data_IF_575468727594
#
_entry.id   IF_575468727594
#
_cell.length_a   1.000
_cell.length_b   1.000
_cell.length_c   1.000
_cell.angle_alpha   90.00
_cell.angle_beta   90.00
_cell.angle_gamma   90.00
#
_symmetry.space_group_name_H-M   'P 1'
#
loop_
_entity.id
_entity.type
_entity.pdbx_description
1 polymer ?
#
# COMPACT_ATOMS: atom_id res chain seq x y z
N UNK A 1 -7.52 -8.99 -34.57
CA UNK A 1 -8.20 -9.37 -33.25
C UNK A 1 -9.72 -9.06 -34.30
N UNK A 2 -10.32 -8.07 -34.19
CA UNK A 2 -11.64 -7.86 -34.98
C UNK A 2 -11.88 -8.77 -36.39
N UNK A 3 -10.29 -9.09 -37.04
CA UNK A 3 -10.34 -9.76 -38.21
C UNK A 3 -9.90 -11.29 -38.10
N UNK A 4 -9.59 -11.55 -36.68
CA UNK A 4 -9.00 -12.76 -36.53
C UNK A 4 -10.38 -13.77 -36.71
N UNK A 5 -10.16 -14.97 -37.39
CA UNK A 5 -10.70 -16.26 -37.19
C UNK A 5 -10.71 -17.18 -35.78
N UNK A 6 -11.83 -16.89 -34.67
CA UNK A 6 -11.67 -17.73 -33.75
C UNK A 6 -12.33 -18.92 -33.80
N UNK A 7 -12.54 -19.81 -35.18
CA UNK A 7 -13.76 -20.68 -35.03
C UNK A 7 -13.06 -21.73 -34.41
N UNK A 8 -11.79 -22.34 -34.23
CA UNK A 8 -11.05 -22.89 -33.38
C UNK A 8 -11.48 -23.21 -31.84
N UNK A 9 -11.50 -21.57 -31.65
CA UNK A 9 -11.89 -21.61 -29.89
C UNK A 9 -13.53 -22.32 -30.30
N UNK A 10 -14.42 -21.60 -31.02
CA UNK A 10 -15.54 -21.62 -31.01
C UNK A 10 -16.06 -23.40 -31.08
N UNK A 11 -15.12 -24.02 -31.73
CA UNK A 11 -15.81 -25.48 -31.81
C UNK A 11 -14.90 -25.98 -30.91
N UNK A 12 -14.06 -25.73 -30.24
CA UNK A 12 -13.57 -26.79 -29.43
C UNK A 12 -14.08 -26.94 -28.43
N UNK A 13 -14.38 -28.38 -27.68
CA UNK A 13 -15.55 -28.92 -27.01
C UNK A 13 -15.67 -29.00 -25.68
N UNK A 14 -13.94 -28.94 -25.12
CA UNK A 14 -13.25 -28.91 -23.53
C UNK A 14 -13.07 -27.57 -23.48
N UNK A 15 -13.31 -27.28 -22.16
CA UNK A 15 -13.09 -25.69 -21.69
C UNK A 15 -11.07 -25.58 -22.02
N UNK A 16 -10.41 -26.64 -21.79
CA UNK A 16 -8.71 -26.37 -21.55
C UNK A 16 -8.18 -26.89 -23.33
N UNK A 17 -9.03 -27.19 -24.01
CA UNK A 17 -9.04 -27.03 -26.05
C UNK A 17 -9.02 -25.70 -26.22
N UNK A 18 -10.65 -25.37 -25.66
CA UNK A 18 -10.79 -23.42 -25.85
C UNK A 18 -9.91 -22.52 -25.33
N UNK A 19 -9.13 -23.24 -24.01
CA UNK A 19 -7.99 -22.11 -23.92
C UNK A 19 -6.73 -21.98 -24.44
N UNK A 20 -6.27 -23.51 -24.54
CA UNK A 20 -5.29 -23.41 -25.86
C UNK A 20 -5.51 -22.95 -26.93
N UNK A 21 -6.23 -23.27 -27.33
CA UNK A 21 -6.90 -22.61 -28.86
C UNK A 21 -6.58 -21.15 -28.83
N UNK A 22 -7.58 -20.21 -27.61
CA UNK A 22 -6.89 -18.89 -27.69
C UNK A 22 -5.54 -18.45 -27.14
N UNK A 23 -4.95 -18.96 -26.30
CA UNK A 23 -3.32 -18.48 -26.22
C UNK A 23 -2.68 -18.77 -27.07
N UNK A 24 -2.76 -19.90 -28.09
CA UNK A 24 -2.17 -20.59 -29.35
C UNK A 24 -2.20 -19.17 -30.22
N UNK A 25 -3.49 -18.80 -30.25
CA UNK A 25 -3.82 -17.58 -31.72
C UNK A 25 -3.09 -16.38 -30.67
N UNK A 26 -3.62 -15.72 -29.53
CA UNK A 26 -2.66 -14.83 -29.03
C UNK A 26 -1.59 -14.71 -29.33
N UNK A 27 -0.49 -15.37 -28.40
CA UNK A 27 0.93 -16.16 -28.84
C UNK A 27 1.42 -15.38 -30.12
N UNK A 28 0.85 -15.89 -31.02
CA UNK A 28 0.95 -16.39 -32.35
C UNK A 28 1.07 -14.62 -32.82
N UNK A 29 -0.08 -14.02 -32.58
CA UNK A 29 -0.36 -12.80 -33.06
C UNK A 29 0.90 -11.89 -32.65
N UNK A 30 0.77 -11.89 -30.82
CA UNK A 30 1.89 -10.80 -30.53
C UNK A 30 3.55 -11.74 -31.18
N UNK A 31 4.03 -12.37 -31.15
CA UNK A 31 4.95 -12.99 -31.83
C UNK A 31 5.53 -11.94 -33.03
N UNK A 32 4.26 -12.62 -34.10
CA UNK A 32 4.14 -11.73 -34.98
C UNK A 32 3.90 -10.06 -35.57
N UNK A 33 2.97 -9.52 -34.53
CA UNK A 33 2.53 -8.16 -34.40
C UNK A 33 3.30 -7.08 -33.94
N UNK A 34 3.77 -8.26 -32.51
CA UNK A 34 4.54 -7.22 -31.37
C UNK A 34 5.48 -8.26 -30.68
N UNK A 35 6.57 -8.11 -31.65
CA UNK A 35 7.72 -9.24 -31.24
C UNK A 35 8.40 -8.60 -29.86
N UNK A 36 8.99 -9.51 -28.59
CA UNK A 36 9.57 -9.23 -27.28
C UNK A 36 11.05 -8.57 -27.92
N UNK A 37 11.34 -7.31 -27.43
CA UNK A 37 12.62 -6.59 -27.10
C UNK A 37 13.13 -6.34 -26.15
N UNK A 38 14.95 -7.20 -25.67
CA UNK A 38 15.28 -6.61 -24.87
C UNK A 38 15.67 -5.39 -25.23
N UNK A 39 15.68 -4.64 -24.45
CA UNK A 39 16.62 -3.06 -23.86
C UNK A 39 16.98 -2.67 -22.64
N UNK A 40 18.32 -2.49 -23.03
CA UNK A 40 19.28 -2.14 -21.40
C UNK A 40 18.77 -0.99 -21.53
N UNK A 41 18.09 -0.98 -19.47
CA UNK A 41 17.64 0.28 -18.89
C UNK A 41 19.15 0.63 -17.68
N UNK A 42 19.58 1.82 -18.14
CA UNK A 42 20.52 2.10 -16.85
C UNK A 42 19.84 2.37 -15.59
N UNK A 43 20.10 2.47 -14.38
CA UNK A 43 19.66 3.01 -13.25
C UNK A 43 19.60 4.37 -13.22
N UNK A 44 20.47 5.15 -13.67
CA UNK A 44 20.40 6.81 -13.35
C UNK A 44 19.98 6.99 -14.85
N UNK A 45 18.82 6.36 -16.02
CA UNK A 45 18.21 6.84 -16.80
C UNK A 45 17.17 7.10 -16.19
N UNK A 46 17.00 8.96 -16.59
CA UNK A 46 16.10 9.22 -16.11
C UNK A 46 14.61 9.03 -17.02
N UNK A 47 13.66 9.26 -16.31
CA UNK A 47 12.42 8.37 -16.83
C UNK A 47 11.80 8.97 -18.22
N UNK A 48 12.57 10.22 -18.59
CA UNK A 48 11.97 10.80 -20.13
C UNK A 48 12.83 10.36 -20.98
N UNK A 49 13.84 9.86 -21.05
CA UNK A 49 15.52 9.06 -21.79
C UNK A 49 14.66 8.24 -22.83
N UNK A 50 13.95 8.01 -23.47
CA UNK A 50 13.40 7.23 -24.41
C UNK A 50 14.47 6.26 -25.44
N UNK A 51 14.16 5.04 -25.79
CA UNK A 51 14.71 4.44 -26.59
C UNK A 51 15.31 5.21 -28.20
N UNK A 52 14.51 5.82 -28.59
CA UNK A 52 14.33 7.06 -29.41
C UNK A 52 15.85 8.17 -29.12
N UNK A 53 15.36 8.64 -27.68
CA UNK A 53 16.70 9.52 -28.04
C UNK A 53 17.69 8.43 -27.14
N UNK A 54 17.82 7.62 -26.85
CA UNK A 54 18.99 6.97 -26.58
C UNK A 54 19.58 6.92 -28.66
N UNK A 55 19.09 6.51 -29.17
CA UNK A 55 19.39 6.11 -30.85
C UNK A 55 19.79 7.09 -31.21
N UNK A 56 19.35 8.33 -30.65
CA UNK A 56 20.07 9.83 -31.29
C UNK A 56 21.40 9.73 -30.65
N UNK A 57 21.38 9.65 -29.37
CA UNK A 57 22.67 10.12 -28.77
C UNK A 57 23.49 9.22 -29.18
N UNK A 58 23.25 7.58 -29.47
CA UNK A 58 24.03 7.08 -30.36
C UNK A 58 24.73 7.22 -31.81
N UNK A 59 24.00 8.00 -32.53
CA UNK A 59 24.27 8.51 -33.39
C UNK A 59 25.17 9.85 -33.47
N UNK A 60 25.25 10.28 -32.77
CA UNK A 60 25.56 11.57 -32.39
C UNK A 60 27.17 10.58 -32.51
N UNK A 61 27.41 10.08 -31.29
CA UNK A 61 28.77 9.75 -30.82
C UNK A 61 29.42 8.86 -32.21
N UNK A 62 28.55 8.24 -32.98
CA UNK A 62 29.15 7.41 -34.10
C UNK A 62 29.73 9.21 -34.81
N UNK A 63 28.57 9.69 -35.12
CA UNK A 63 29.82 11.41 -36.03
C UNK A 63 30.57 11.46 -35.27
N UNK A 64 30.45 11.91 -34.49
CA UNK A 64 31.72 12.25 -33.31
C UNK A 64 33.28 11.53 -33.31
N UNK A 65 33.03 10.44 -33.55
CA UNK A 65 33.75 9.36 -33.85
C UNK A 65 34.94 9.36 -35.39
N UNK A 66 33.44 9.77 -36.07
CA UNK A 66 33.79 9.83 -37.49
C UNK A 66 34.47 10.78 -38.29
N UNK A 67 34.09 12.12 -37.16
CA UNK A 67 34.66 13.19 -37.68
C UNK A 67 34.24 13.91 -38.57
N UNK A 68 32.91 13.67 -38.63
CA UNK A 68 31.77 14.05 -39.69
C UNK A 68 31.07 15.26 -38.45
N UNK A 69 31.42 16.84 -38.46
CA UNK A 69 31.44 17.79 -37.83
C UNK A 69 29.50 18.03 -37.89
N UNK A 70 29.55 18.63 -39.14
CA UNK A 70 27.94 18.81 -39.69
C UNK A 70 27.09 18.12 -39.23
N UNK A 71 27.38 16.92 -39.30
CA UNK A 71 26.53 15.90 -38.64
C UNK A 71 25.99 16.02 -37.15
N UNK A 72 27.18 15.57 -36.58
CA UNK A 72 27.41 16.00 -35.10
C UNK A 72 26.44 17.27 -34.64
N UNK A 73 26.91 18.57 -35.02
CA UNK A 73 25.90 19.43 -34.69
C UNK A 73 24.74 19.34 -34.59
N UNK A 74 24.08 19.32 -35.72
CA UNK A 74 22.32 18.76 -36.52
C UNK A 74 22.24 17.80 -35.17
N UNK A 75 22.85 16.82 -34.94
CA UNK A 75 22.17 15.56 -34.13
C UNK A 75 22.72 16.10 -32.27
N UNK A 76 23.78 17.04 -32.09
CA UNK A 76 23.25 17.83 -30.42
C UNK A 76 22.41 17.97 -30.32
N UNK A 77 21.62 19.57 -31.58
CA UNK A 77 20.62 19.89 -31.72
C UNK A 77 19.55 18.84 -31.52
N UNK A 78 19.39 18.21 -32.23
CA UNK A 78 18.45 17.36 -32.04
C UNK A 78 18.46 16.70 -31.22
N UNK A 79 19.12 16.10 -30.41
CA UNK A 79 19.02 15.29 -29.00
C UNK A 79 18.78 16.25 -27.92
N UNK A 80 18.96 17.83 -27.93
CA UNK A 80 18.73 18.50 -27.00
C UNK A 80 17.53 18.99 -26.75
N UNK A 81 16.66 19.34 -28.75
CA UNK A 81 15.36 18.49 -28.72
C UNK A 81 14.95 17.85 -28.07
N UNK A 82 15.11 16.83 -28.36
CA UNK A 82 13.87 15.60 -27.83
C UNK A 82 14.03 15.29 -26.55
N UNK A 83 14.97 15.70 -25.70
CA UNK A 83 15.48 15.55 -24.35
C UNK A 83 14.14 16.75 -23.64
N UNK A 84 14.46 17.91 -23.76
CA UNK A 84 13.67 18.98 -23.27
C UNK A 84 12.19 18.94 -23.55
N UNK A 85 11.86 18.05 -24.68
CA UNK A 85 10.55 17.97 -24.99
C UNK A 85 9.90 16.81 -24.26
N UNK A 86 10.67 15.49 -24.60
CA UNK A 86 10.44 14.88 -23.03
C UNK A 86 10.04 14.98 -21.89
N UNK A 87 10.98 16.05 -21.42
CA UNK A 87 11.47 15.96 -19.95
C UNK A 87 9.65 16.90 -19.45
N UNK A 88 9.96 18.06 -20.73
CA UNK A 88 8.69 18.88 -20.54
C UNK A 88 7.08 18.21 -20.54
N UNK A 89 6.78 16.75 -21.67
CA UNK A 89 5.89 16.34 -21.26
C UNK A 89 5.86 15.36 -20.41
N UNK A 90 6.75 15.14 -19.51
CA UNK A 90 6.99 13.72 -18.80
C UNK A 90 6.01 14.58 -17.33
N UNK A 91 6.95 15.94 -16.95
CA UNK A 91 5.98 16.26 -16.34
C UNK A 91 4.98 17.04 -16.18
N UNK A 92 4.48 17.74 -17.32
CA UNK A 92 3.03 17.80 -17.56
C UNK A 92 1.76 16.86 -17.38
N UNK A 93 2.09 16.06 -17.57
CA UNK A 93 1.92 14.73 -17.75
C UNK A 93 1.33 14.07 -15.87
N UNK A 94 2.71 14.29 -15.60
CA UNK A 94 2.55 14.05 -13.79
C UNK A 94 1.74 15.05 -13.14
N UNK A 95 1.90 16.31 -13.76
CA UNK A 95 1.21 17.31 -12.71
C UNK A 95 -0.23 17.31 -12.96
N UNK A 96 -0.69 16.68 -14.38
CA UNK A 96 -2.00 16.86 -14.75
C UNK A 96 -2.28 15.27 -13.70
N UNK A 97 -1.61 14.29 -13.72
CA UNK A 97 -1.94 13.19 -12.79
C UNK A 97 -2.55 13.25 -11.36
N UNK A 98 -1.61 14.33 -11.02
CA UNK A 98 -1.19 14.66 -9.25
C UNK A 98 -2.61 15.92 -9.25
N UNK A 99 -2.65 16.56 -9.86
CA UNK A 99 -3.93 17.60 -9.59
C UNK A 99 -5.24 16.45 -8.73
N UNK A 100 -5.44 15.06 -9.37
CA UNK A 100 -6.25 14.82 -9.61
C UNK A 100 -6.13 13.19 -8.36
N UNK A 101 -4.94 13.03 -7.95
CA UNK A 101 -4.80 12.13 -7.19
C UNK A 101 -4.11 12.48 -5.65
N UNK A 102 -3.63 11.42 -4.83
CA UNK A 102 -3.60 11.85 -3.38
C UNK A 102 -2.63 12.85 -3.24
N UNK A 103 -2.64 13.63 -2.62
CA UNK A 103 -2.02 15.08 -2.12
C UNK A 103 -0.04 14.47 -1.60
N UNK A 104 0.11 13.38 -1.08
CA UNK A 104 1.11 13.35 -0.87
C UNK A 104 2.31 12.60 -1.78
N UNK A 105 1.55 12.50 -2.97
CA UNK A 105 2.42 11.83 -4.18
C UNK A 105 2.70 13.56 -4.80
N UNK A 106 2.19 14.60 -4.83
CA UNK A 106 2.79 16.02 -5.11
C UNK A 106 4.16 16.32 -4.59
N UNK A 107 3.75 16.08 -3.01
CA UNK A 107 4.72 16.51 -2.21
C UNK A 107 6.20 15.58 -2.51
N UNK A 108 5.90 14.23 -2.75
CA UNK A 108 6.89 13.61 -3.49
C UNK A 108 8.09 13.46 -4.07
N UNK A 109 6.84 14.52 -5.19
CA UNK A 109 7.37 14.89 -6.76
C UNK A 109 7.98 16.14 -6.49
N UNK A 110 7.87 17.17 -5.67
CA UNK A 110 8.74 18.44 -5.58
C UNK A 110 9.90 17.93 -4.88
N UNK A 111 9.58 17.19 -3.46
CA UNK A 111 11.09 16.84 -3.06
C UNK A 111 11.79 16.29 -3.83
N UNK A 112 11.65 15.34 -4.58
CA UNK A 112 12.55 14.91 -6.16
C UNK A 112 13.36 15.94 -7.04
N UNK A 113 11.72 17.12 -7.30
CA UNK A 113 12.77 18.32 -7.95
C UNK A 113 13.76 19.37 -7.71
N UNK A 114 13.85 19.22 -5.92
CA UNK A 114 14.46 19.94 -5.25
C UNK A 114 16.00 19.27 -4.74
N UNK A 115 16.14 18.24 -5.66
CA UNK A 115 17.13 17.29 -5.04
C UNK A 115 17.65 17.44 -3.23
N UNK A 116 16.13 17.54 -2.36
CA UNK A 116 16.07 17.19 -1.49
C UNK A 116 15.97 15.68 -0.64
N UNK A 117 17.62 15.49 -0.94
CA UNK A 117 18.20 14.43 -0.74
C UNK A 117 17.67 13.83 1.01
N UNK A 118 16.52 13.48 1.26
CA UNK A 118 16.29 12.66 2.31
C UNK A 118 15.23 11.65 2.22
N UNK A 119 15.55 11.19 1.31
CA UNK A 119 15.31 9.26 1.32
C UNK A 119 16.32 8.82 1.09
N UNK A 120 16.77 7.94 2.15
CA UNK A 120 18.18 7.08 2.35
C UNK A 120 18.26 6.68 0.85
N UNK A 121 18.65 7.09 -0.32
CA UNK A 121 19.30 6.25 -1.30
C UNK A 121 20.02 4.91 -0.38
N UNK A 122 19.41 4.11 -0.12
CA UNK A 122 19.58 2.54 0.42
C UNK A 122 20.42 2.28 -1.04
N UNK A 123 21.79 2.62 -1.12
CA UNK A 123 22.28 2.01 -2.31
C UNK A 123 21.95 0.75 -2.25
N UNK A 124 21.33 0.17 -3.37
CA UNK A 124 20.75 -1.48 -4.12
C UNK A 124 22.17 -1.91 -3.50
N UNK A 125 22.52 -2.97 -2.81
CA UNK A 125 23.78 -3.45 -3.19
C UNK A 125 23.28 -3.85 -4.39
N UNK A 126 25.17 -3.60 -4.93
CA UNK A 126 25.13 -3.80 -6.51
C UNK A 126 25.14 -5.44 -6.46
N UNK A 127 24.25 -5.69 -7.36
CA UNK A 127 24.02 -7.60 -7.58
C UNK A 127 25.31 -7.88 -7.30
N UNK A 128 25.96 -9.00 -6.58
CA UNK A 128 27.11 -9.42 -6.43
C UNK A 128 27.10 -10.28 -7.86
N UNK A 129 28.52 -9.96 -8.63
CA UNK A 129 28.90 -10.08 -9.96
C UNK A 129 28.70 -12.19 -9.66
N UNK A 130 28.55 -12.69 -8.97
CA UNK A 130 28.76 -14.14 -8.65
C UNK A 130 26.96 -14.61 -7.99
N UNK A 131 26.26 -13.64 -8.27
CA UNK A 131 24.81 -14.38 -7.56
C UNK A 131 24.54 -15.08 -8.64
N UNK A 132 24.20 -16.35 -8.67
CA UNK A 132 23.59 -17.48 -9.52
C UNK A 132 22.02 -17.28 -9.18
N UNK A 133 21.62 -16.77 -10.51
CA UNK A 133 20.38 -16.49 -10.31
C UNK A 133 19.47 -17.79 -10.21
N UNK A 134 20.20 -18.79 -10.59
CA UNK A 134 19.07 -20.07 -10.69
C UNK A 134 19.13 -20.56 -9.40
N UNK A 135 20.61 -20.79 -8.45
CA UNK A 135 20.52 -21.20 -6.64
C UNK A 135 19.40 -20.16 -6.06
N UNK A 136 19.66 -19.04 -6.68
CA UNK A 136 18.85 -18.02 -5.67
C UNK A 136 16.99 -18.72 -6.00
N UNK A 137 16.65 -18.47 -6.94
CA UNK A 137 15.42 -19.27 -7.59
C UNK A 137 14.73 -20.58 -6.80
N UNK A 138 16.02 -21.74 -6.51
CA UNK A 138 15.68 -22.80 -6.37
C UNK A 138 15.39 -22.57 -4.72
N UNK A 139 16.06 -21.90 -3.72
CA UNK A 139 16.70 -21.96 -2.44
C UNK A 139 15.37 -21.01 -2.14
N UNK A 140 14.60 -19.87 -3.01
CA UNK A 140 13.21 -19.12 -3.04
C UNK A 140 11.91 -20.48 -3.36
N UNK A 141 12.42 -21.23 -4.10
CA UNK A 141 11.49 -22.09 -4.20
C UNK A 141 10.91 -23.19 -3.49
N UNK A 142 12.13 -23.49 -2.81
CA UNK A 142 12.35 -24.63 -1.91
C UNK A 142 11.97 -24.05 -0.51
N UNK A 143 11.97 -22.38 -0.09
CA UNK A 143 11.52 -22.13 1.19
C UNK A 143 10.13 -21.90 0.91
N UNK A 144 9.69 -21.49 0.00
CA UNK A 144 8.26 -21.19 -0.24
C UNK A 144 7.33 -22.47 -0.35
N UNK A 145 7.74 -24.04 -0.99
CA UNK A 145 6.91 -24.84 -1.08
C UNK A 145 6.93 -26.01 0.82
N UNK A 146 7.76 -25.17 1.19
CA UNK A 146 8.14 -26.14 2.68
C UNK A 146 7.00 -26.21 3.62
N UNK A 147 6.27 -24.82 3.91
CA UNK A 147 4.99 -24.99 4.60
C UNK A 147 4.37 -25.59 4.18
N UNK A 148 4.04 -26.37 3.07
CA UNK A 148 3.26 -27.33 2.04
C UNK A 148 3.66 -28.55 1.70
N UNK A 149 5.16 -29.10 2.12
CA UNK A 149 5.11 -30.26 2.33
C UNK A 149 4.55 -31.48 2.59
N UNK A 150 3.86 -30.87 4.17
CA UNK A 150 3.32 -32.06 4.64
C UNK A 150 1.96 -31.80 4.54
N UNK A 151 1.30 -31.26 3.46
CA UNK A 151 -0.25 -30.96 3.19
C UNK A 151 -0.63 -32.17 1.54
N UNK A 152 0.71 -32.58 1.55
CA UNK A 152 0.63 -33.59 -0.24
C UNK A 152 0.50 -35.06 0.33
N UNK A 153 -0.20 -35.02 1.79
CA UNK A 153 -0.15 -36.07 1.76
C UNK A 153 -0.91 -37.41 0.98
N UNK A 154 -1.01 -37.79 0.11
CA UNK A 154 -1.28 -38.73 -0.98
C UNK A 154 -2.99 -39.43 -0.92
N UNK A 155 -3.28 -39.11 0.54
CA UNK A 155 -4.71 -39.38 0.30
C UNK A 155 -5.57 -37.89 -0.28
N UNK A 156 -6.43 -38.85 -1.88
CA UNK A 156 -7.19 -38.04 -2.24
C UNK A 156 -8.14 -36.92 -1.20
N UNK A 157 -8.40 -35.89 -1.35
CA UNK A 157 -9.14 -35.22 -0.19
C UNK A 157 -10.66 -35.67 -1.03
N UNK A 158 -11.38 -36.52 0.27
CA UNK A 158 -12.66 -36.91 -0.17
C UNK A 158 -13.30 -35.51 0.16
N UNK A 159 -13.49 -34.64 -0.81
CA UNK A 159 -14.54 -33.45 -0.60
C UNK A 159 -16.16 -34.31 -0.92
N UNK A 160 -16.74 -33.73 0.74
CA UNK A 160 -18.00 -34.21 1.22
C UNK A 160 -19.19 -33.69 -0.37
N UNK A 161 -19.64 -34.52 -1.13
CA UNK A 161 -20.54 -33.73 -1.87
C UNK A 161 -21.64 -33.35 -1.00
N UNK A 162 -21.81 -32.29 -1.19
CA UNK A 162 -23.15 -31.24 -0.35
C UNK A 162 -23.70 -31.34 -1.47
N UNK A 163 -25.34 -31.92 -0.09
CA UNK A 163 -26.35 -31.46 -0.97
C UNK A 163 -26.78 -29.87 -1.14
N UNK A 164 -26.63 -29.46 -1.91
CA UNK A 164 -26.89 -28.23 -2.60
C UNK A 164 -28.36 -28.34 -3.16
N UNK A 165 -29.45 -27.50 -2.85
CA UNK A 165 -30.60 -26.98 -2.92
C UNK A 165 -30.84 -27.08 -4.34
N UNK A 166 -29.85 -26.60 -4.99
CA UNK A 166 -29.53 -26.17 -6.32
C UNK A 166 -28.64 -27.08 -7.12
N UNK A 167 -27.95 -28.33 -6.82
CA UNK A 167 -27.75 -29.22 -7.61
C UNK A 167 -27.65 -29.55 -8.84
N UNK A 168 -29.18 -29.54 -9.30
CA UNK A 168 -29.88 -29.89 -10.72
C UNK A 168 -30.22 -28.39 -11.34
N UNK A 169 -29.39 -27.36 -10.56
CA UNK A 169 -29.91 -26.18 -11.45
C UNK A 169 -28.82 -26.10 -12.31
N UNK A 170 -29.09 -25.46 -13.53
CA UNK A 170 -28.10 -25.09 -14.56
C UNK A 170 -27.64 -23.66 -13.94
N UNK A 171 -25.75 -24.03 -14.24
CA UNK A 171 -25.37 -23.00 -13.30
C UNK A 171 -25.69 -21.43 -13.72
N UNK A 172 -25.42 -20.58 -13.11
CA UNK A 172 -25.61 -19.25 -14.02
C UNK A 172 -24.72 -18.52 -14.77
N UNK A 173 -25.01 -18.02 -15.78
CA UNK A 173 -24.15 -17.42 -16.90
C UNK A 173 -24.09 -15.85 -16.89
N UNK A 174 -22.68 -15.58 -16.77
CA UNK A 174 -22.40 -14.25 -17.24
C UNK A 174 -23.28 -13.54 -18.71
N UNK A 175 -23.70 -12.49 -18.88
CA UNK A 175 -23.71 -11.76 -20.22
C UNK A 175 -22.12 -11.43 -20.53
N UNK A 176 -22.29 -11.44 -22.13
CA UNK A 176 -21.22 -11.02 -22.82
C UNK A 176 -20.67 -9.34 -22.27
N UNK A 177 -21.71 -8.59 -21.94
CA UNK A 177 -21.36 -6.95 -21.49
C UNK A 177 -21.14 -7.54 -19.67
N UNK A 178 -21.32 -8.20 -18.87
CA UNK A 178 -20.87 -8.03 -18.17
C UNK A 178 -18.56 -8.53 -18.19
N UNK A 179 -19.02 -9.31 -19.46
CA UNK A 179 -17.07 -10.18 -19.68
C UNK A 179 -16.74 -8.63 -20.23
N UNK A 180 -17.32 -8.18 -20.83
CA UNK A 180 -17.03 -6.83 -21.59
C UNK A 180 -16.41 -5.71 -20.61
N UNK A 181 -17.60 -5.52 -19.52
CA UNK A 181 -17.17 -4.62 -18.22
C UNK A 181 -15.71 -5.01 -17.58
N UNK A 182 -15.91 -6.32 -17.80
CA UNK A 182 -14.89 -6.78 -16.63
C UNK A 182 -13.07 -6.63 -17.74
N UNK A 183 -13.07 -6.98 -18.75
CA UNK A 183 -11.66 -6.23 -19.67
C UNK A 183 -11.77 -4.91 -19.70
N UNK A 184 -12.69 -4.10 -19.74
CA UNK A 184 -12.94 -2.81 -19.88
C UNK A 184 -11.91 -2.24 -19.01
N UNK A 185 -12.41 -2.62 -17.64
CA UNK A 185 -12.03 -2.24 -16.40
C UNK A 185 -10.20 -2.61 -15.75
N UNK A 186 -10.26 -3.49 -16.53
CA UNK A 186 -8.51 -4.53 -16.46
C UNK A 186 -7.86 -3.07 -16.03
N UNK A 187 -6.56 -3.32 -15.10
CA UNK A 187 -5.48 -2.42 -14.79
C UNK A 187 -4.44 -3.19 -15.83
N UNK A 188 -4.15 -2.23 -17.03
CA UNK A 188 -3.05 -2.61 -17.44
C UNK A 188 -1.70 -2.54 -17.14
N UNK A 189 -1.21 -2.21 -16.54
CA UNK A 189 -0.23 -2.60 -15.46
C UNK A 189 0.02 -4.08 -15.02
N UNK A 190 -0.88 -4.28 -14.48
CA UNK A 190 -1.22 -5.79 -13.88
C UNK A 190 0.02 -6.91 -14.83
N UNK A 191 1.26 -7.60 -13.64
CA UNK A 191 2.25 -8.68 -14.48
C UNK A 191 1.28 -9.69 -15.18
N UNK A 192 2.21 -9.88 -16.06
CA UNK A 192 1.44 -10.70 -17.35
C UNK A 192 1.87 -12.23 -16.00
N UNK A 193 0.63 -13.49 -16.53
CA UNK A 193 0.88 -14.58 -15.75
C UNK A 193 1.76 -15.33 -16.73
N UNK A 194 1.72 -16.90 -16.21
CA UNK A 194 2.50 -17.94 -17.29
C UNK A 194 2.09 -18.48 -18.83
N UNK A 195 1.03 -17.93 -19.44
CA UNK A 195 0.21 -17.73 -20.26
C UNK A 195 0.86 -16.62 -21.27
N UNK A 196 1.57 -15.55 -20.90
CA UNK A 196 2.54 -14.99 -21.57
C UNK A 196 1.34 -13.59 -22.07
N UNK A 197 -0.11 -13.66 -21.74
CA UNK A 197 -0.76 -12.27 -22.19
C UNK A 197 -1.46 -11.02 -21.46
N UNK A 198 -0.55 -10.39 -21.62
CA UNK A 198 -0.71 -8.64 -21.29
C UNK A 198 -2.21 -8.23 -20.69
N UNK A 199 -1.95 -7.44 -19.58
CA UNK A 199 -3.78 -6.88 -19.56
C UNK A 199 -3.61 -5.94 -20.01
N UNK A 200 -3.02 -4.99 -20.62
CA UNK A 200 -3.38 -4.19 -21.45
C UNK A 200 -3.55 -4.37 -22.67
N UNK A 201 -3.68 -5.02 -23.73
CA UNK A 201 -3.73 -5.62 -24.70
C UNK A 201 -5.20 -6.24 -24.56
N UNK A 202 -5.97 -6.70 -23.37
CA UNK A 202 -7.10 -7.44 -23.24
C UNK A 202 -7.75 -6.39 -23.07
N UNK A 203 -7.46 -5.13 -22.37
CA UNK A 203 -8.22 -4.06 -22.20
C UNK A 203 -8.44 -3.20 -23.35
N UNK A 204 -7.24 -3.06 -24.38
CA UNK A 204 -7.52 -2.57 -25.48
C UNK A 204 -8.11 -2.72 -26.04
N UNK A 205 -8.39 -4.23 -26.37
CA UNK A 205 -8.76 -4.92 -27.26
C UNK A 205 -10.32 -5.59 -26.70
N UNK A 206 -10.74 -5.26 -25.75
CA UNK A 206 -11.86 -5.77 -24.76
C UNK A 206 -13.35 -5.81 -25.83
N UNK A 207 -13.24 -5.02 -26.37
CA UNK A 207 -14.38 -5.09 -27.78
C UNK A 207 -14.72 -6.56 -28.08
N UNK A 208 -13.63 -6.66 -28.81
CA UNK A 208 -13.06 -7.92 -30.00
C UNK A 208 -12.94 -9.46 -29.24
N UNK A 209 -12.36 -8.82 -28.10
CA UNK A 209 -11.81 -10.09 -27.70
C UNK A 209 -13.04 -10.84 -26.55
N UNK A 210 -13.82 -9.74 -25.85
CA UNK A 210 -15.15 -10.08 -25.35
C UNK A 210 -16.19 -11.26 -25.23
N UNK A 211 -16.37 -11.46 -27.34
CA UNK A 211 -17.19 -12.55 -27.20
C UNK A 211 -15.93 -14.71 -26.70
N UNK A 212 -15.29 -13.86 -27.70
CA UNK A 212 -14.46 -15.01 -27.94
C UNK A 212 -13.96 -15.69 -25.64
N UNK A 213 -13.73 -14.65 -25.29
CA UNK A 213 -13.30 -14.84 -23.21
C UNK A 213 -14.95 -15.12 -22.72
N UNK A 214 -15.71 -14.46 -23.74
CA UNK A 214 -17.65 -15.35 -22.89
C UNK A 214 -17.38 -16.61 -23.32
N UNK A 215 -17.08 -17.40 -24.27
CA UNK A 215 -17.54 -18.32 -24.92
C UNK A 215 -16.31 -19.14 -24.12
N UNK A 216 -15.51 -18.76 -23.61
CA UNK A 216 -14.15 -19.76 -22.90
C UNK A 216 -14.58 -19.53 -21.11
N UNK A 217 -15.62 -18.96 -20.52
CA UNK A 217 -16.36 -18.12 -19.50
C UNK A 217 -17.32 -19.61 -19.64
N UNK A 218 -18.31 -19.39 -20.25
CA UNK A 218 -19.81 -20.24 -20.26
C UNK A 218 -19.61 -21.89 -20.51
N UNK A 219 -18.03 -22.44 -21.76
CA UNK A 219 -17.76 -23.62 -21.44
C UNK A 219 -17.24 -23.75 -19.85
N UNK A 220 -16.96 -23.03 -19.06
CA UNK A 220 -15.77 -23.66 -17.86
C UNK A 220 -16.96 -23.61 -17.17
N UNK A 221 -18.14 -22.71 -16.89
CA UNK A 221 -18.96 -22.58 -15.55
C UNK A 221 -20.15 -23.69 -16.35
N UNK A 222 -20.35 -24.15 -17.58
CA UNK A 222 -21.33 -25.37 -17.37
C UNK A 222 -20.77 -26.58 -17.70
N UNK A 223 -19.25 -26.91 -17.88
CA UNK A 223 -18.40 -28.11 -17.43
C UNK A 223 -18.10 -28.12 -16.19
N UNK A 224 -18.48 -27.19 -15.27
CA UNK A 224 -17.99 -27.18 -13.89
C UNK A 224 -16.32 -27.66 -13.88
N UNK A 225 -15.65 -27.10 -14.68
CA UNK A 225 -14.51 -27.77 -15.15
C UNK A 225 -13.79 -26.41 -15.05
N UNK A 226 -12.54 -26.05 -14.01
CA UNK A 226 -11.78 -25.35 -14.14
C UNK A 226 -10.57 -25.40 -14.75
N UNK A 227 -9.85 -24.55 -15.91
CA UNK A 227 -9.22 -24.46 -16.84
C UNK A 227 -7.70 -25.06 -16.10
N UNK A 228 -7.18 -26.08 -16.75
CA UNK A 228 -6.03 -26.73 -16.08
C UNK A 228 -4.65 -25.75 -16.26
N UNK A 229 -4.42 -24.92 -17.76
CA UNK A 229 -3.97 -23.56 -17.97
C UNK A 229 -3.77 -22.86 -16.17
N UNK A 230 -5.35 -22.31 -15.71
CA UNK A 230 -5.66 -21.42 -14.79
C UNK A 230 -4.78 -21.59 -13.52
N UNK A 231 -5.04 -23.34 -13.38
CA UNK A 231 -4.24 -23.61 -11.89
C UNK A 231 -3.34 -23.56 -11.93
N UNK A 232 -2.35 -22.99 -12.48
CA UNK A 232 -0.72 -22.70 -12.66
C UNK A 232 -0.52 -21.08 -12.40
N UNK A 233 0.24 -20.84 -11.54
CA UNK A 233 0.83 -18.92 -11.65
C UNK A 233 2.22 -19.10 -11.54
N UNK A 234 2.50 -18.01 -11.92
CA UNK A 234 4.12 -17.36 -11.90
C UNK A 234 4.27 -16.89 -10.18
N UNK A 235 5.24 -17.40 -9.50
CA UNK A 235 5.57 -17.26 -8.09
C UNK A 235 6.30 -16.01 -8.67
N UNK A 236 6.75 -14.80 -8.07
CA UNK A 236 7.13 -13.95 -8.01
C UNK A 236 7.30 -12.99 -6.59
N UNK A 237 9.12 -13.76 -6.12
CA UNK A 237 9.37 -12.76 -4.98
C UNK A 237 9.18 -11.63 -4.67
N UNK A 238 8.63 -10.60 -3.64
CA UNK A 238 8.73 -9.41 -3.24
C UNK A 238 8.97 -9.15 -2.17
N UNK A 239 9.80 -8.38 -1.72
CA UNK A 239 10.64 -8.03 -0.74
C UNK A 239 9.92 -7.39 0.49
N UNK A 240 9.86 -7.54 1.57
CA UNK A 240 8.75 -6.69 2.95
C UNK A 240 10.06 -5.81 3.68
N UNK A 241 11.28 -6.19 3.42
CA UNK A 241 12.09 -5.11 3.80
C UNK A 241 13.41 -4.87 3.16
N UNK A 242 13.78 -3.93 2.85
CA UNK A 242 15.22 -3.62 2.06
C UNK A 242 16.32 -2.93 3.07
N UNK A 243 17.47 -3.71 2.90
CA UNK A 243 17.57 -4.52 1.47
C UNK A 243 17.32 -6.17 2.60
N UNK A 244 16.54 -6.78 1.97
CA UNK A 244 16.54 -8.16 2.50
C UNK A 244 17.57 -9.29 2.66
N UNK A 245 17.41 -9.98 3.77
CA UNK A 245 18.55 -10.61 4.34
C UNK A 245 18.32 -11.89 4.29
N UNK A 246 17.09 -12.56 4.78
CA UNK A 246 16.73 -13.98 5.35
C UNK A 246 16.03 -13.95 4.41
N UNK A 247 15.83 -15.23 3.49
CA UNK A 247 14.92 -15.72 2.61
C UNK A 247 14.00 -15.96 2.80
N UNK A 248 13.48 -17.08 4.32
CA UNK A 248 12.35 -16.68 4.37
C UNK A 248 10.84 -16.51 5.35
N UNK A 249 11.66 -15.15 5.70
CA UNK A 249 11.22 -14.23 6.30
C UNK A 249 10.93 -12.91 5.42
N UNK A 250 11.91 -12.43 4.43
CA UNK A 250 11.77 -10.73 4.05
C UNK A 250 10.95 -10.80 2.39
N UNK A 251 10.82 -12.13 2.30
CA UNK A 251 10.02 -12.08 1.22
C UNK A 251 8.07 -12.62 1.26
N UNK A 252 7.65 -12.05 0.22
CA UNK A 252 6.38 -12.34 0.05
C UNK A 252 6.07 -12.98 -1.11
N UNK A 253 5.79 -14.28 -1.17
CA UNK A 253 5.31 -15.27 -2.47
C UNK A 253 4.01 -14.41 -3.09
N UNK A 254 4.18 -13.87 -4.36
CA UNK A 254 3.23 -13.27 -5.27
C UNK A 254 2.81 -14.20 -5.87
N UNK A 255 1.59 -14.95 -6.16
CA UNK A 255 1.22 -15.81 -6.94
C UNK A 255 0.73 -15.26 -8.40
N UNK A 256 1.48 -14.83 -9.56
CA UNK A 256 0.83 -14.27 -10.49
C UNK A 256 -0.07 -14.75 -11.56
N UNK A 257 -1.60 -15.23 -11.05
CA UNK A 257 -2.39 -16.04 -12.22
C UNK A 257 -2.27 -15.17 -13.49
N UNK A 258 -2.93 -16.08 -14.55
CA UNK A 258 -3.25 -15.70 -16.32
C UNK A 258 -4.27 -14.52 -16.18
N UNK A 259 -4.79 -13.77 -17.40
CA UNK A 259 -5.53 -12.76 -16.73
C UNK A 259 -7.00 -13.08 -16.83
N UNK A 260 -7.14 -14.00 -17.75
CA UNK A 260 -8.38 -15.30 -17.93
C UNK A 260 -9.00 -15.72 -16.74
N UNK A 261 -7.91 -16.82 -16.00
CA UNK A 261 -8.05 -17.10 -14.63
C UNK A 261 -8.78 -16.10 -13.69
N UNK A 262 -8.17 -14.96 -13.67
CA UNK A 262 -8.73 -14.20 -12.53
C UNK A 262 -10.37 -13.29 -13.14
N UNK A 263 -10.36 -13.55 -14.22
CA UNK A 263 -12.01 -12.96 -14.86
C UNK A 263 -12.57 -13.81 -14.78
N UNK A 264 -12.64 -15.18 -14.82
CA UNK A 264 -13.46 -16.24 -14.76
C UNK A 264 -13.66 -16.07 -13.20
N UNK A 265 -13.15 -16.23 -12.18
CA UNK A 265 -12.97 -16.18 -10.72
C UNK A 265 -13.98 -14.93 -10.23
N UNK A 266 -13.31 -13.52 -11.04
CA UNK A 266 -14.44 -12.51 -10.35
C UNK A 266 -15.74 -12.77 -10.94
N UNK A 267 -15.88 -13.36 -12.20
CA UNK A 267 -17.62 -13.27 -12.54
C UNK A 267 -18.01 -14.92 -11.97
N UNK A 268 -17.62 -15.63 -11.81
CA UNK A 268 -18.09 -16.91 -10.87
C UNK A 268 -18.36 -16.35 -9.34
N UNK A 269 -17.61 -15.44 -9.23
CA UNK A 269 -17.77 -14.63 -7.37
C UNK A 269 -18.87 -13.30 -7.73
N UNK A 270 -19.18 -12.88 -8.54
CA UNK A 270 -20.34 -11.90 -9.45
C UNK A 270 -21.37 -12.69 -9.21
N UNK A 271 -21.48 -13.56 -9.81
CA UNK A 271 -22.76 -14.21 -10.34
C UNK A 271 -23.30 -15.30 -9.07
N UNK A 272 -22.27 -15.70 -7.81
CA UNK A 272 -23.00 -16.27 -6.64
C UNK A 272 -22.66 -15.73 -5.49
N UNK A 273 -22.49 -14.43 -5.72
CA UNK A 273 -21.92 -13.42 -4.52
C UNK A 273 -23.26 -13.81 -3.14
N UNK A 274 -24.06 -13.91 -2.97
CA UNK A 274 -25.73 -14.08 -2.28
C UNK A 274 -25.54 -15.07 -1.77
N UNK A 275 -25.13 -16.50 -2.81
CA UNK A 275 -24.74 -17.07 -1.92
C UNK A 275 -23.48 -17.88 -0.68
N UNK A 276 -22.61 -16.49 -0.68
CA UNK A 276 -21.61 -16.81 0.08
C UNK A 276 -22.62 -15.67 1.01
N UNK A 277 -22.80 -16.88 2.15
CA UNK A 277 -23.08 -15.90 3.69
C UNK A 277 -21.97 -15.40 4.42
N UNK A 278 -21.70 -14.40 3.87
CA UNK A 278 -20.23 -13.24 4.64
C UNK A 278 -21.28 -13.10 5.73
N UNK A 279 -20.38 -13.08 6.86
CA UNK A 279 -21.15 -12.67 8.40
C UNK A 279 -20.97 -10.94 8.23
N UNK A 280 -21.51 -10.87 9.08
CA UNK A 280 -21.56 -9.20 9.07
C UNK A 280 -20.44 -8.51 9.68
N UNK A 281 -19.33 -8.84 10.55
CA UNK A 281 -18.30 -8.79 11.19
C UNK A 281 -17.41 -9.02 10.42
N UNK A 282 -17.32 -9.35 9.24
CA UNK A 282 -16.24 -9.74 8.28
C UNK A 282 -15.69 -8.45 7.42
N UNK A 283 -14.42 -7.72 7.90
CA UNK A 283 -13.83 -6.56 7.06
C UNK A 283 -13.20 -6.83 6.08
N UNK A 284 -12.64 -7.92 5.93
CA UNK A 284 -11.58 -7.72 5.08
C UNK A 284 -12.12 -8.40 3.44
N UNK A 285 -11.95 -8.51 2.58
CA UNK A 285 -12.31 -8.30 1.30
C UNK A 285 -13.75 -8.14 0.93
N UNK A 286 -14.37 -7.57 1.68
CA UNK A 286 -15.81 -7.33 1.59
C UNK A 286 -15.99 -5.44 0.94
N UNK A 287 -16.88 -6.12 0.14
CA UNK A 287 -16.86 -4.16 -0.65
C UNK A 287 -17.60 -3.01 0.56
N UNK A 288 -16.96 -1.68 0.00
CA UNK A 288 -17.14 -1.59 1.25
C UNK A 288 -16.47 -0.94 3.01
N UNK A 289 -15.85 -1.88 2.96
CA UNK A 289 -15.30 -2.46 4.50
C UNK A 289 -13.17 -2.27 4.18
N UNK A 290 -12.73 -1.80 4.99
CA UNK A 290 -11.55 -1.92 5.32
C UNK A 290 -10.96 -2.46 6.59
N UNK A 291 -9.23 -2.13 7.31
CA UNK A 291 -8.99 -2.85 8.13
C UNK A 291 -9.50 -1.51 9.26
N UNK A 292 -9.80 -0.44 8.77
CA UNK A 292 -10.07 1.11 9.68
C UNK A 292 -11.82 0.80 9.71
N UNK A 293 -12.91 -0.05 9.08
CA UNK A 293 -13.89 -0.02 9.19
C UNK A 293 -13.72 -1.45 10.46
N UNK A 294 -12.85 -2.61 10.28
CA UNK A 294 -12.76 -3.28 11.56
C UNK A 294 -12.48 -2.79 13.13
N UNK A 295 -11.76 -1.82 12.77
CA UNK A 295 -11.14 -1.50 14.12
C UNK A 295 -12.12 -0.08 14.85
N UNK A 296 -12.95 0.09 14.24
CA UNK A 296 -14.41 1.14 14.30
C UNK A 296 -14.76 -0.06 15.05
N UNK A 297 -14.98 -0.74 14.21
CA UNK A 297 -16.58 -1.44 15.09
C UNK A 297 -15.71 -2.73 16.18
N UNK A 298 -14.65 -3.14 16.25
CA UNK A 298 -14.47 -3.60 17.23
C UNK A 298 -14.09 -2.67 18.43
N UNK A 299 -13.53 -1.41 18.44
CA UNK A 299 -13.73 -0.32 19.35
C UNK A 299 -14.83 -0.04 19.82
N UNK A 300 -16.34 -0.25 18.96
CA UNK A 300 -17.76 -0.22 19.47
C UNK A 300 -17.27 -0.67 20.09
N UNK A 301 -17.41 -2.16 20.09
CA UNK A 301 -17.80 -3.41 20.99
C UNK A 301 -16.83 -3.49 22.09
N UNK A 302 -15.79 -3.14 21.78
CA UNK A 302 -15.71 -3.33 23.63
C UNK A 302 -16.11 -1.84 24.24
N UNK A 303 -16.15 -0.94 23.93
CA UNK A 303 -17.02 0.31 24.76
C UNK A 303 -18.40 -0.35 25.01
N UNK A 304 -19.46 -1.01 24.09
CA UNK A 304 -20.39 -1.40 24.71
C UNK A 304 -20.60 -2.32 26.08
N UNK A 305 -18.93 -3.40 25.75
CA UNK A 305 -19.04 -4.19 26.87
C UNK A 305 -18.33 -3.63 28.14
N UNK A 306 -18.36 -2.07 28.51
CA UNK A 306 -17.33 -1.87 29.48
C UNK A 306 -18.96 -0.98 29.97
N UNK A 307 -18.55 -1.09 31.46
CA UNK A 307 -19.59 -0.98 32.59
C UNK A 307 -19.99 1.11 32.62
N UNK A 308 -21.12 1.41 32.04
CA UNK A 308 -21.13 3.03 31.05
C UNK A 308 -21.50 4.12 32.67
N UNK A 309 -21.79 3.93 33.55
CA UNK A 309 -22.69 4.53 34.61
C UNK A 309 -22.25 5.90 35.01
N UNK A 310 -20.89 6.04 34.49
CA UNK A 310 -20.41 6.99 34.78
C UNK A 310 -19.65 8.09 33.79
N UNK A 311 -21.11 8.46 33.37
CA UNK A 311 -21.21 9.67 31.89
C UNK A 311 -20.26 11.21 32.24
N UNK A 312 -20.37 11.07 33.07
CA UNK A 312 -18.93 12.94 33.22
C UNK A 312 -17.75 13.00 32.63
N UNK A 313 -17.01 11.66 31.76
CA UNK A 313 -15.99 11.65 32.22
C UNK A 313 -14.86 11.38 30.60
N UNK A 314 -16.06 11.19 29.59
CA UNK A 314 -15.61 10.95 28.49
C UNK A 314 -15.55 11.98 27.51
N UNK A 315 -14.66 12.17 26.53
CA UNK A 315 -14.17 12.74 25.56
C UNK A 315 -13.46 12.28 24.18
N UNK A 316 -14.04 12.62 22.86
CA UNK A 316 -13.66 12.29 21.97
C UNK A 316 -12.29 13.34 21.70
N UNK A 317 -10.84 12.67 21.65
CA UNK A 317 -9.77 13.96 21.02
C UNK A 317 -8.91 13.13 19.58
N UNK A 318 -9.17 14.03 18.72
CA UNK A 318 -8.47 13.72 17.17
C UNK A 318 -7.34 14.25 17.41
N UNK A 319 -6.16 13.63 16.71
CA UNK A 319 -4.77 13.92 16.81
C UNK A 319 -4.96 13.48 15.40
N UNK A 320 -4.01 14.70 14.74
CA UNK A 320 -3.53 14.69 12.98
C UNK A 320 -1.96 15.27 13.48
N UNK A 321 -1.50 14.76 12.10
CA UNK A 321 0.04 15.48 12.25
C UNK A 321 -0.14 15.74 10.91
N UNK A 322 -1.24 15.98 10.12
CA UNK A 322 -1.52 16.97 8.59
C UNK A 322 -2.37 18.33 8.77
N UNK A 323 -2.23 19.17 8.31
CA UNK A 323 -2.87 20.52 7.92
C UNK A 323 -3.60 20.89 7.58
N UNK A 324 -4.25 19.76 6.84
CA UNK A 324 -5.11 19.52 5.73
C UNK A 324 -6.26 18.57 6.24
N UNK A 325 -7.64 18.50 6.94
CA UNK A 325 -7.78 17.68 7.71
C UNK A 325 -9.64 18.01 6.95
N UNK A 326 -10.26 16.99 6.68
CA UNK A 326 -12.01 16.45 6.26
C UNK A 326 -12.12 16.49 7.73
N UNK A 327 -13.15 17.40 8.42
CA UNK A 327 -13.97 16.87 9.69
C UNK A 327 -13.85 15.34 9.98
N UNK A 328 -13.41 15.51 10.95
CA UNK A 328 -13.15 13.65 11.45
C UNK A 328 -14.73 13.32 11.72
N UNK A 329 -15.10 12.14 11.60
CA UNK A 329 -16.01 12.18 12.13
C UNK A 329 -16.98 11.86 13.35
N UNK A 330 -17.83 12.59 13.84
CA UNK A 330 -18.38 13.06 15.38
C UNK A 330 -18.59 11.07 15.87
N UNK A 331 -18.40 11.02 16.72
CA UNK A 331 -18.30 10.05 17.83
C UNK A 331 -20.42 10.28 18.19
N UNK A 332 -20.98 9.47 18.33
CA UNK A 332 -22.34 8.87 19.33
C UNK A 332 -22.21 7.79 19.80
N UNK A 333 -22.96 8.02 20.88
CA UNK A 333 -22.86 6.45 22.21
C UNK A 333 -24.67 6.62 22.23
N UNK A 334 -25.03 5.57 21.93
CA UNK A 334 -26.38 4.98 21.56
C UNK A 334 -26.81 6.81 20.71
N UNK A 335 -27.65 7.41 21.55
CA UNK A 335 -28.33 8.99 20.66
C UNK A 335 -27.82 10.08 21.28
N UNK A 336 -26.61 9.80 22.35
CA UNK A 336 -25.96 11.15 22.55
C UNK A 336 -24.42 11.37 21.99
N UNK A 337 -24.02 12.52 21.55
CA UNK A 337 -23.21 13.11 20.95
C UNK A 337 -21.73 12.69 21.81
N UNK A 338 -20.35 12.24 21.88
CA UNK A 338 -19.33 12.22 22.17
C UNK A 338 -19.00 14.01 22.34
N UNK A 339 -18.87 14.73 23.11
CA UNK A 339 -17.94 16.07 23.04
C UNK A 339 -16.47 16.06 22.37
N UNK A 340 -16.62 16.46 21.44
CA UNK A 340 -14.86 16.71 20.87
C UNK A 340 -13.98 17.68 21.74
N UNK A 341 -13.47 17.12 22.44
CA UNK A 341 -12.20 17.90 23.27
C UNK A 341 -10.69 17.85 22.53
N UNK A 342 -10.52 19.25 23.31
CA UNK A 342 -8.88 19.57 22.28
C UNK A 342 -7.98 19.36 23.53
N UNK A 343 -8.19 19.10 24.49
CA UNK A 343 -7.18 18.45 25.95
C UNK A 343 -8.12 17.78 26.77
N UNK A 344 -7.41 16.27 27.34
CA UNK A 344 -7.71 15.69 28.17
C UNK A 344 -6.65 15.59 29.43
N UNK A 345 -7.22 15.08 30.50
CA UNK A 345 -6.32 14.15 31.41
C UNK A 345 -6.45 13.05 31.87
N UNK A 346 -5.21 12.23 31.75
CA UNK A 346 -5.41 10.86 31.78
C UNK A 346 -4.47 10.96 32.95
N UNK A 347 -4.48 10.16 34.28
CA UNK A 347 -3.78 9.38 35.45
C UNK A 347 -2.66 11.45 35.65
N UNK A 348 -3.57 11.89 36.05
CA UNK A 348 -2.47 13.54 36.34
C UNK A 348 -1.67 14.05 35.35
N UNK A 349 -1.49 13.57 34.19
CA UNK A 349 -1.17 14.31 32.70
C UNK A 349 -2.77 14.76 31.67
N UNK A 350 -2.11 16.37 31.69
CA UNK A 350 -2.81 16.69 30.30
C UNK A 350 -2.02 16.31 28.93
N UNK A 351 -2.98 15.89 28.31
CA UNK A 351 -2.68 15.38 26.84
C UNK A 351 -3.82 16.72 25.62
N UNK A 352 -2.64 17.49 24.95
CA UNK A 352 -3.27 18.30 23.91
C UNK A 352 -3.44 17.13 22.78
N UNK A 353 -4.57 17.81 22.04
CA UNK A 353 -4.62 17.30 20.03
C UNK A 353 -3.47 17.31 19.61
N UNK A 354 -2.92 18.80 19.90
CA UNK A 354 -2.17 18.91 19.20
C UNK A 354 -0.51 18.78 19.57
N UNK A 355 -0.57 17.61 20.61
CA UNK A 355 0.74 16.85 21.11
C UNK A 355 1.77 17.62 22.02
N UNK A 356 1.13 18.92 22.25
CA UNK A 356 1.62 20.03 23.26
C UNK A 356 2.03 19.74 24.16
N UNK A 357 2.34 20.28 24.95
CA UNK A 357 2.94 20.23 26.76
C UNK A 357 2.40 21.34 27.07
N UNK A 358 2.03 22.15 26.92
CA UNK A 358 1.31 23.60 27.11
C UNK A 358 0.59 23.85 28.24
N UNK A 359 -0.51 23.07 28.20
CA UNK A 359 -1.67 22.69 29.44
C UNK A 359 -1.00 22.00 30.96
N UNK A 360 0.39 20.58 30.14
CA UNK A 360 0.42 20.01 31.36
C UNK A 360 1.51 20.96 32.40
N UNK A 361 2.22 21.90 31.29
CA UNK A 361 3.79 22.87 31.78
C UNK A 361 3.02 23.67 32.70
N UNK A 362 1.87 24.41 32.47
CA UNK A 362 1.17 25.20 33.01
C UNK A 362 0.80 24.56 34.60
N UNK A 363 0.07 23.63 34.66
CA UNK A 363 -0.33 23.07 35.32
C UNK A 363 0.23 22.48 36.64
N UNK A 364 1.63 21.76 36.59
CA UNK A 364 2.39 21.16 37.23
C UNK A 364 3.07 22.65 37.86
N UNK A 365 3.67 23.63 36.52
CA UNK A 365 4.61 24.99 36.99
C UNK A 365 3.84 26.01 38.20
N UNK A 366 2.21 26.24 37.95
CA UNK A 366 1.42 26.79 38.73
C UNK A 366 1.02 25.75 40.25
N UNK A 367 0.57 24.87 40.43
CA UNK A 367 1.18 23.90 41.51
C UNK A 367 2.33 23.59 42.43
N UNK A 368 3.30 23.64 41.92
CA UNK A 368 4.70 23.89 42.43
C UNK A 368 4.78 25.42 43.25
N UNK A 369 4.62 26.24 42.31
CA UNK A 369 4.47 27.77 42.68
C UNK A 369 3.84 27.97 43.86
N UNK A 370 2.52 27.20 43.90
CA UNK A 370 1.69 27.33 45.33
C UNK A 370 2.25 26.98 46.52
N UNK A 371 3.27 26.01 46.41
CA UNK A 371 3.81 25.81 47.15
C UNK A 371 5.26 26.08 47.82
N UNK A 372 6.30 27.24 46.74
CA UNK A 372 7.09 27.96 47.19
C UNK A 372 6.82 28.34 48.26
N UNK A 373 5.48 29.16 48.27
CA UNK A 373 5.04 29.85 49.69
C UNK A 373 5.98 28.95 51.30
N UNK A 374 5.44 27.93 50.85
CA UNK A 374 5.68 27.28 52.65
C UNK A 374 7.46 27.36 52.64
N UNK A 375 8.45 27.25 51.71
CA UNK A 375 9.16 26.98 50.97
C UNK A 375 10.05 28.42 51.75
N UNK A 376 9.65 29.44 51.39
CA UNK A 376 9.50 30.87 51.48
C UNK A 376 9.79 31.14 52.91
N UNK A 377 8.91 30.54 53.70
CA UNK A 377 8.14 30.83 55.29
C UNK A 377 9.06 30.14 56.05
N UNK A 378 10.09 28.54 55.28
CA UNK A 378 10.79 28.41 56.46
C UNK A 378 12.15 28.67 55.90
N UNK A 379 12.55 30.04 55.37
CA UNK A 379 13.88 30.51 54.66
C UNK A 379 13.42 32.11 55.70
N UNK A 380 12.51 32.02 55.93
CA UNK A 380 12.10 33.48 56.86
C UNK A 380 12.46 33.28 58.49
N UNK A 381 11.84 31.93 58.75
CA UNK A 381 12.19 31.76 60.29
C UNK A 381 13.62 31.16 60.77
N UNK A 382 13.71 31.05 62.10
CA UNK A 382 14.92 30.77 62.39
C UNK A 382 15.14 29.18 62.75
N UNK A 383 14.76 28.56 61.50
CA UNK A 383 14.46 26.81 61.11
C UNK A 383 16.09 26.98 60.87
N UNK A 384 16.50 25.42 61.48
CA UNK A 384 17.69 24.38 60.81
C UNK A 384 17.59 24.67 58.71
N UNK A 385 18.38 24.32 57.87
CA UNK A 385 18.41 24.54 56.58
C UNK A 385 17.61 23.25 55.92
N UNK A 386 18.41 21.90 56.67
CA UNK A 386 17.64 21.12 56.53
C UNK A 386 15.90 20.84 56.58
N UNK A 387 15.11 21.56 56.95
CA UNK A 387 14.22 21.81 57.12
C UNK A 387 13.35 22.24 55.97
N UNK A 388 14.23 23.35 55.17
CA UNK A 388 14.28 23.87 53.65
C UNK A 388 14.22 22.63 52.62
N UNK A 389 14.98 22.01 52.90
CA UNK A 389 15.42 20.87 52.10
C UNK A 389 14.37 20.10 51.92
N UNK A 390 13.92 19.16 53.26
CA UNK A 390 12.97 18.49 53.35
C UNK A 390 11.71 19.18 53.08
N UNK A 391 11.94 20.12 53.05
CA UNK A 391 10.11 20.93 52.36
C UNK A 391 9.82 21.00 51.08
N UNK A 392 11.16 20.86 50.57
CA UNK A 392 11.35 20.99 48.73
C UNK A 392 11.34 19.62 48.20
N UNK A 393 12.10 18.79 48.98
CA UNK A 393 11.83 17.26 48.33
C UNK A 393 10.68 16.47 48.56
N UNK A 394 9.88 16.99 49.62
CA UNK A 394 8.35 16.57 50.20
C UNK A 394 7.33 16.92 49.51
N UNK A 395 7.23 18.36 49.22
CA UNK A 395 5.93 19.05 48.78
C UNK A 395 6.21 19.68 46.91
N UNK A 396 7.54 19.97 46.19
CA UNK A 396 7.48 20.87 45.45
C UNK A 396 8.30 20.07 44.22
N UNK A 397 9.28 18.82 44.84
CA UNK A 397 10.26 17.84 43.84
C UNK A 397 9.21 17.28 43.18
N UNK A 398 8.42 16.59 43.72
CA UNK A 398 7.40 15.23 43.56
C UNK A 398 6.01 15.97 42.13
N UNK A 399 5.84 17.20 42.27
CA UNK A 399 5.15 17.78 41.16
C UNK A 399 5.72 18.25 40.05
N UNK A 400 6.51 18.88 40.52
CA UNK A 400 7.80 18.76 39.10
C UNK A 400 8.47 18.08 39.01
N UNK A 401 8.38 16.64 39.28
CA UNK A 401 8.82 15.37 38.85
C UNK A 401 8.28 14.18 38.28
N UNK A 402 6.71 14.47 38.45
CA UNK A 402 5.62 14.18 38.36
C UNK A 402 5.25 13.74 36.44
N UNK A 403 5.47 12.76 35.94
CA UNK A 403 5.57 12.20 34.72
C UNK A 403 6.68 13.06 33.81
N UNK A 404 7.66 12.47 34.66
CA UNK A 404 9.47 12.93 34.23
C UNK A 404 9.46 12.59 32.56
N UNK A 405 9.20 11.64 32.15
CA UNK A 405 9.61 11.06 30.76
C UNK A 405 8.95 12.01 29.67
N UNK A 406 8.16 12.92 30.18
CA UNK A 406 7.37 13.80 29.35
C UNK A 406 8.60 15.15 28.57
N UNK A 407 9.41 15.64 29.86
CA UNK A 407 10.52 16.45 29.66
C UNK A 407 11.61 16.21 28.67
N UNK A 408 11.42 14.94 28.07
CA UNK A 408 12.63 15.07 27.45
C UNK A 408 12.47 15.32 26.13
N UNK A 409 11.38 15.42 25.32
CA UNK A 409 10.64 15.92 24.19
C UNK A 409 10.30 17.46 24.63
N UNK A 410 10.47 18.07 25.64
CA UNK A 410 10.03 19.41 25.78
C UNK A 410 10.79 20.41 24.94
N UNK A 411 9.86 21.64 24.20
CA UNK A 411 10.95 23.05 23.93
C UNK A 411 11.59 24.13 24.54
N UNK A 412 12.47 24.09 24.78
CA UNK A 412 13.17 25.01 24.94
C UNK A 412 12.64 25.84 26.32
N UNK A 413 11.62 26.49 26.00
CA UNK A 413 10.35 27.70 26.39
C UNK A 413 9.69 27.05 27.38
N UNK A 414 9.21 25.56 27.41
CA UNK A 414 8.43 24.97 28.54
C UNK A 414 10.02 24.75 29.76
N UNK A 415 10.90 23.84 28.91
CA UNK A 415 11.97 23.45 30.14
C UNK A 415 11.89 24.75 30.88
N UNK A 416 12.51 26.10 30.20
CA UNK A 416 12.69 27.11 30.71
C UNK A 416 11.46 27.32 32.40
N UNK A 417 10.45 26.66 31.99
CA UNK A 417 9.04 27.40 32.66
C UNK A 417 9.66 26.47 33.82
N UNK A 418 9.91 25.14 33.80
CA UNK A 418 10.25 24.31 34.92
C UNK A 418 11.26 24.57 35.64
N UNK A 419 12.78 24.98 35.20
CA UNK A 419 13.26 25.07 35.66
C UNK A 419 13.78 26.87 36.65
N UNK A 420 12.82 27.81 36.26
CA UNK A 420 12.82 28.86 36.84
C UNK A 420 11.97 28.50 38.08
N UNK A 421 11.14 27.50 37.68
CA UNK A 421 10.36 26.84 39.24
C UNK A 421 11.28 26.26 40.42
N UNK A 422 12.25 25.36 39.59
CA UNK A 422 13.30 25.14 40.56
C UNK A 422 14.33 25.64 41.44
N UNK A 423 15.13 26.62 39.98
CA UNK A 423 15.68 28.18 40.09
C UNK A 423 15.58 28.57 41.96
N UNK A 424 13.63 28.61 41.61
CA UNK A 424 13.56 29.83 42.92
C UNK A 424 13.28 29.29 44.43
N UNK A 425 13.73 27.97 44.28
CA UNK A 425 13.33 26.62 45.15
C UNK A 425 14.83 26.80 45.65
N UNK A 426 15.67 27.05 44.83
CA UNK A 426 17.15 26.95 45.53
C UNK A 426 17.76 28.76 46.00
#
# INVERSE_FOLDING_TARGET
MASEDWTTVYSALDVDEKVSAYNSIIIKMLDEFLPEKNIRVHHSDKPWITGNIKMQIKARQKAFSRGDQPRYKQLCEKVANLISKAKATYYRSKASEFRTSNQSKWYNCIYSLVNAENTTHTQFPHRPEHLDLSDLAEKLQKAFTKPWSDRYTNVAFEIPEVNHPHKNNKPPLPSIGQVKAVLKHLNPRKATGIDKVPAWMLKQYHEDLAPVVYDIVCCSINQCCYPSLYKHALISPVPKVQPPRDINNDFRQISVLPHLAKILEKIQLQLNIEDLKIKNNQHAFTQHRSTVSALISTTQTWFNATDWSKTGKMGDMWISFTDAIPEPPRLRIGNELIERVNAFKLLGVSFQNNLKWNAHVEEITRKANKRLYHLRECRKSPLPAEVGIITYQSKIRPILEYASPVWAGLPNYLRDEIERVQSRSF
#
